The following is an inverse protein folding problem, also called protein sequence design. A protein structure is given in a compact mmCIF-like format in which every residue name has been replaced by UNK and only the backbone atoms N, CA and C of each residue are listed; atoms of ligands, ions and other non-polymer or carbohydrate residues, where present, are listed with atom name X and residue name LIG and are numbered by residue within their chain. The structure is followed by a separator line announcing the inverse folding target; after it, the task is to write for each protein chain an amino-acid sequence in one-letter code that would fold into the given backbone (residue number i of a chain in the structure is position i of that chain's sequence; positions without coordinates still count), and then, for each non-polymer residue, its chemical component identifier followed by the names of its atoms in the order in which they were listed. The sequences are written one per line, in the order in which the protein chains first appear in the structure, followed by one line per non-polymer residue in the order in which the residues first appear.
data_IF_214963757705
#
_entry.id   IF_214963757705
#
_cell.length_a   1.000
_cell.length_b   1.000
_cell.length_c   1.000
_cell.angle_alpha   90.00
_cell.angle_beta   90.00
_cell.angle_gamma   90.00
#
_symmetry.space_group_name_H-M   'P 1'
#
loop_
_entity.id
_entity.type
_entity.pdbx_description
1 polymer ?
#
# COMPACT_ATOMS: atom_id res chain seq x y z
N UNK A 1 -42.30 42.93 -1.12
CA UNK A 1 -40.89 43.17 -0.97
C UNK A 1 -40.20 43.54 -2.12
N UNK A 2 -40.12 44.63 -2.84
CA UNK A 2 -38.99 44.58 -4.25
C UNK A 2 -37.07 44.65 -3.71
N UNK A 3 -36.92 43.82 -4.21
CA UNK A 3 -35.89 43.61 -4.02
C UNK A 3 -35.25 44.41 -5.40
N UNK A 4 -33.88 45.17 -5.32
CA UNK A 4 -33.68 45.68 -6.44
C UNK A 4 -32.73 44.80 -7.02
N UNK A 5 -32.20 45.35 -8.42
CA UNK A 5 -31.95 44.29 -9.56
C UNK A 5 -30.34 44.11 -9.19
N UNK A 6 -29.72 45.21 -8.65
CA UNK A 6 -28.17 45.06 -7.95
C UNK A 6 -27.98 43.59 -6.67
N UNK A 7 -28.97 43.86 -6.08
CA UNK A 7 -29.16 43.14 -4.97
C UNK A 7 -29.59 41.42 -5.42
N UNK A 8 -30.23 41.54 -5.93
CA UNK A 8 -30.72 40.02 -7.24
C UNK A 8 -29.30 39.82 -7.60
N UNK A 9 -28.38 40.75 -8.85
CA UNK A 9 -27.78 40.17 -9.44
C UNK A 9 -26.26 39.59 -8.69
N UNK A 10 -26.44 40.54 -7.52
CA UNK A 10 -25.16 40.46 -6.08
C UNK A 10 -25.25 38.51 -5.72
N UNK A 11 -26.54 38.21 -5.02
CA UNK A 11 -27.20 37.38 -4.64
C UNK A 11 -26.85 35.85 -5.76
N UNK A 12 -27.60 36.07 -6.95
CA UNK A 12 -27.03 35.20 -8.07
C UNK A 12 -25.63 34.84 -7.89
N UNK A 13 -25.01 36.04 -8.22
CA UNK A 13 -23.21 35.71 -8.35
C UNK A 13 -22.81 34.83 -7.34
N UNK A 14 -22.89 35.16 -6.06
CA UNK A 14 -22.53 34.66 -4.30
C UNK A 14 -23.06 32.73 -4.59
N UNK A 15 -24.24 32.88 -5.29
CA UNK A 15 -24.09 31.86 -5.06
C UNK A 15 -23.96 30.65 -6.36
N UNK A 16 -23.73 31.36 -7.31
CA UNK A 16 -22.82 30.64 -8.81
C UNK A 16 -21.43 30.12 -7.93
N UNK A 17 -20.59 31.69 -7.02
CA UNK A 17 -19.42 31.23 -6.76
C UNK A 17 -19.48 30.29 -5.74
N UNK A 18 -20.38 29.68 -4.42
CA UNK A 18 -19.97 29.09 -3.83
C UNK A 18 -20.53 27.57 -4.14
N UNK A 19 -21.58 27.35 -5.55
CA UNK A 19 -21.78 26.46 -6.28
C UNK A 19 -20.19 25.25 -6.62
N UNK A 20 -18.90 26.68 -7.86
CA UNK A 20 -18.46 26.57 -8.15
C UNK A 20 -16.85 25.94 -7.37
N UNK A 21 -17.23 26.90 -5.91
CA UNK A 21 -16.24 26.00 -5.02
C UNK A 21 -16.80 24.92 -4.45
N UNK A 22 -17.71 24.57 -4.47
CA UNK A 22 -18.28 23.68 -3.53
C UNK A 22 -18.09 22.58 -4.95
N UNK A 23 -18.20 22.71 -5.81
CA UNK A 23 -18.00 21.66 -7.21
C UNK A 23 -16.47 21.55 -6.78
N UNK A 24 -15.77 22.27 -7.44
CA UNK A 24 -14.00 22.48 -6.73
C UNK A 24 -13.66 21.40 -5.82
N UNK A 25 -14.32 21.47 -4.50
CA UNK A 25 -14.08 20.75 -3.89
C UNK A 25 -14.35 19.32 -4.21
N UNK A 26 -15.86 19.24 -4.40
CA UNK A 26 -16.11 18.08 -4.18
C UNK A 26 -15.26 16.85 -5.70
N UNK A 27 -14.84 17.40 -6.47
CA UNK A 27 -13.87 17.26 -7.58
C UNK A 27 -12.32 16.44 -7.01
N UNK A 28 -12.13 17.16 -5.67
CA UNK A 28 -10.90 16.73 -5.26
C UNK A 28 -10.77 15.73 -3.95
N UNK A 29 -11.69 15.39 -3.54
CA UNK A 29 -11.96 14.75 -2.78
C UNK A 29 -11.85 12.86 -3.00
N UNK A 30 -11.87 12.52 -4.11
CA UNK A 30 -11.82 11.49 -4.37
C UNK A 30 -10.52 10.80 -4.92
N UNK A 31 -9.11 11.10 -4.45
CA UNK A 31 -7.99 10.82 -4.89
C UNK A 31 -8.22 9.46 -3.65
N UNK A 32 -8.09 8.50 -4.12
CA UNK A 32 -7.62 7.13 -3.30
C UNK A 32 -6.58 7.38 -2.64
N UNK A 33 -6.22 7.05 -1.44
CA UNK A 33 -4.56 7.43 -1.03
C UNK A 33 -4.44 6.59 -1.71
N UNK A 34 -3.17 6.83 -2.56
CA UNK A 34 -2.35 5.60 -3.17
C UNK A 34 -1.89 5.08 -1.94
N UNK A 35 -1.99 3.53 -2.05
CA UNK A 35 -1.88 2.47 -0.97
C UNK A 35 -0.48 1.99 -1.49
N UNK A 36 0.64 2.67 -0.64
CA UNK A 36 2.10 2.42 -1.33
C UNK A 36 2.32 0.57 -1.33
N UNK A 37 1.81 0.15 -2.60
CA UNK A 37 1.87 -1.70 -2.23
C UNK A 37 3.78 -1.90 -2.31
N UNK A 38 3.70 -2.86 -1.38
CA UNK A 38 5.59 -2.99 -0.63
C UNK A 38 5.75 -4.18 -1.71
N UNK A 39 5.20 -4.56 -3.02
CA UNK A 39 5.50 -5.58 -3.49
C UNK A 39 4.46 -5.53 -4.90
N UNK A 40 4.96 -6.06 -6.05
CA UNK A 40 4.01 -6.06 -7.13
C UNK A 40 3.75 -7.36 -7.84
N UNK A 41 5.11 -8.26 -7.39
CA UNK A 41 5.29 -9.46 -7.96
C UNK A 41 6.45 -10.48 -7.04
N UNK A 42 6.06 -11.64 -6.59
CA UNK A 42 6.51 -12.26 -5.68
C UNK A 42 8.48 -12.16 -6.03
N UNK A 43 8.82 -11.62 -7.08
CA UNK A 43 9.87 -11.72 -7.35
C UNK A 43 10.52 -10.24 -6.65
N UNK A 44 9.79 -8.98 -6.00
CA UNK A 44 9.72 -8.23 -5.56
C UNK A 44 10.13 -8.41 -3.34
N UNK A 45 9.80 -9.79 -3.42
CA UNK A 45 9.83 -10.45 -2.34
C UNK A 45 10.96 -11.36 -1.53
N UNK A 46 12.00 -11.12 -0.93
CA UNK A 46 12.50 -11.90 -0.14
C UNK A 46 12.68 -11.87 1.17
N UNK A 47 13.11 -12.72 1.71
CA UNK A 47 13.24 -13.81 3.55
C UNK A 47 13.83 -12.29 4.42
N UNK A 48 12.91 -12.03 5.34
CA UNK A 48 12.89 -10.92 6.74
C UNK A 48 14.41 -11.56 7.18
N UNK A 49 14.79 -12.58 7.05
CA UNK A 49 16.08 -13.10 8.40
C UNK A 49 16.79 -14.04 7.79
N UNK A 50 18.01 -14.03 7.85
CA UNK A 50 19.28 -15.08 7.03
C UNK A 50 19.02 -16.46 7.33
N UNK A 51 18.72 -16.67 8.77
CA UNK A 51 18.23 -18.17 9.05
C UNK A 51 16.74 -18.67 9.51
N UNK A 52 16.62 -19.62 8.77
CA UNK A 52 14.94 -20.19 9.12
C UNK A 52 14.03 -18.97 8.79
N UNK A 53 14.00 -17.96 8.07
CA UNK A 53 12.89 -17.26 8.12
C UNK A 53 11.57 -17.86 7.53
N UNK A 54 11.07 -17.13 8.67
CA UNK A 54 9.26 -17.84 8.65
C UNK A 54 8.25 -16.27 8.09
N UNK A 55 9.13 -15.19 7.74
CA UNK A 55 8.10 -14.13 6.93
C UNK A 55 8.90 -13.16 6.19
N UNK A 56 8.56 -12.60 4.57
CA UNK A 56 9.24 -12.08 4.28
C UNK A 56 8.93 -10.27 4.48
N UNK A 57 10.09 -9.85 3.58
CA UNK A 57 9.84 -7.93 3.09
C UNK A 57 10.19 -8.03 2.07
N UNK A 58 10.04 -6.71 1.17
CA UNK A 58 10.37 -6.27 0.16
C UNK A 58 12.05 -6.03 0.19
N UNK A 59 12.40 -6.51 -1.48
CA UNK A 59 13.93 -6.24 -1.52
C UNK A 59 14.83 -5.50 -1.35
N UNK A 60 14.43 -4.27 -0.91
CA UNK A 60 14.77 -3.17 -0.72
C UNK A 60 14.75 -2.62 0.86
N UNK A 61 14.09 -3.91 1.94
CA UNK A 61 14.70 -4.18 3.20
C UNK A 61 15.08 -5.58 3.68
N UNK A 62 16.10 -5.92 2.73
CA UNK A 62 16.17 -7.69 2.51
C UNK A 62 17.68 -7.29 3.67
N UNK A 63 17.88 -7.93 4.28
CA UNK A 63 18.81 -8.23 5.74
C UNK A 63 20.19 -8.68 5.06
N UNK A 64 21.26 -7.96 5.76
CA UNK A 64 22.71 -7.97 5.34
C UNK A 64 22.61 -9.52 5.99
N UNK A 65 23.41 -10.65 5.14
CA UNK A 65 23.47 -11.94 5.57
C UNK A 65 24.90 -12.24 5.22
N UNK A 66 25.92 -11.19 4.64
CA UNK A 66 27.22 -11.67 4.22
C UNK A 66 27.81 -12.84 5.51
N UNK A 67 28.01 -12.38 6.53
CA UNK A 67 29.08 -12.82 7.68
C UNK A 67 28.01 -13.49 8.57
N UNK A 68 26.57 -14.57 7.97
CA UNK A 68 26.06 -14.85 9.07
C UNK A 68 26.39 -16.62 8.52
N UNK A 69 27.07 -17.25 9.41
CA UNK A 69 26.29 -18.95 9.23
C UNK A 69 25.03 -19.15 9.88
N UNK A 70 24.34 -20.15 9.27
CA UNK A 70 22.96 -20.45 9.57
C UNK A 70 23.65 -21.99 9.75
N UNK A 71 22.84 -22.83 10.28
CA UNK A 71 22.79 -23.91 10.26
C UNK A 71 21.98 -24.64 8.98
N UNK A 72 22.51 -25.94 8.82
CA UNK A 72 21.88 -26.64 7.60
C UNK A 72 20.73 -27.62 8.20
N UNK A 73 20.05 -27.13 9.00
CA UNK A 73 18.24 -27.88 9.84
C UNK A 73 17.49 -27.28 8.98
N UNK A 74 16.50 -28.06 8.50
CA UNK A 74 14.80 -27.94 7.80
C UNK A 74 14.38 -27.36 9.08
N UNK A 75 14.14 -26.16 9.47
CA UNK A 75 13.38 -25.73 10.67
C UNK A 75 12.16 -25.63 10.42
N UNK A 76 10.86 -26.20 10.95
CA UNK A 76 9.52 -26.38 11.04
C UNK A 76 9.06 -25.23 10.48
N UNK A 77 7.85 -24.65 9.76
CA UNK A 77 7.13 -23.39 9.71
C UNK A 77 7.96 -22.26 9.33
N UNK A 78 9.33 -22.71 9.09
CA UNK A 78 10.12 -21.48 7.90
C UNK A 78 10.05 -22.11 6.71
N UNK A 79 10.63 -21.17 5.87
CA UNK A 79 10.55 -21.08 4.35
C UNK A 79 11.87 -22.43 3.71
N UNK A 80 12.53 -22.81 5.34
CA UNK A 80 13.62 -23.63 4.61
C UNK A 80 12.90 -24.98 3.90
N UNK A 81 14.02 -25.63 3.24
CA UNK A 81 13.68 -26.67 2.40
C UNK A 81 12.23 -27.13 1.83
N UNK A 82 11.97 -25.79 0.99
CA UNK A 82 10.75 -25.82 -0.07
C UNK A 82 9.80 -25.74 1.06
N UNK A 83 9.66 -25.54 2.23
CA UNK A 83 8.18 -25.50 3.07
C UNK A 83 7.54 -24.52 2.81
N UNK A 84 8.04 -23.13 2.47
CA UNK A 84 7.58 -21.85 1.71
C UNK A 84 8.12 -21.39 1.00
N UNK A 85 7.13 -19.90 0.19
CA UNK A 85 8.48 -19.31 -0.38
C UNK A 85 7.98 -17.26 -0.25
N UNK A 86 8.70 -17.02 -0.43
CA UNK A 86 8.15 -15.29 -0.40
C UNK A 86 7.15 -15.18 -1.55
N UNK A 87 5.79 -14.91 -1.51
CA UNK A 87 4.86 -14.11 -2.62
C UNK A 87 4.18 -12.71 -1.82
N UNK A 88 4.22 -11.90 -2.66
CA UNK A 88 3.62 -10.90 -3.34
C UNK A 88 1.69 -11.28 -3.06
N UNK A 89 1.32 -11.07 -1.75
CA UNK A 89 -0.25 -10.87 -1.91
C UNK A 89 -0.58 -9.58 -0.74
N UNK A 90 -1.76 -9.42 -1.78
CA UNK A 90 -2.23 -8.31 -2.01
C UNK A 90 -1.31 -7.36 -1.56
N UNK A 91 -0.31 -6.91 -2.56
CA UNK A 91 0.76 -5.80 -2.78
C UNK A 91 1.47 -5.58 -1.04
N UNK A 92 1.84 -7.09 -0.28
CA UNK A 92 2.40 -6.95 0.64
C UNK A 92 3.40 -8.16 0.40
N UNK A 93 4.66 -8.31 1.17
CA UNK A 93 5.24 -9.48 1.25
C UNK A 93 5.02 -10.47 2.29
N UNK A 94 4.74 -11.72 2.07
CA UNK A 94 4.38 -12.76 2.80
C UNK A 94 5.04 -13.88 2.84
N UNK A 95 5.29 -14.69 3.36
CA UNK A 95 5.55 -16.16 3.78
C UNK A 95 4.02 -17.15 3.27
N UNK A 96 4.33 -18.03 1.96
CA UNK A 96 3.45 -18.26 1.49
C UNK A 96 3.78 -20.09 1.77
N UNK A 97 3.13 -20.63 3.07
CA UNK A 97 3.48 -22.21 3.05
C UNK A 97 3.25 -23.28 2.19
N UNK A 98 3.52 -24.54 1.80
CA UNK A 98 2.78 -25.52 1.45
C UNK A 98 2.03 -26.29 1.95
N UNK A 99 0.80 -26.33 1.82
CA UNK A 99 -0.52 -26.87 2.40
C UNK A 99 -0.26 -28.35 2.58
N UNK A 100 0.35 -28.98 3.68
CA UNK A 100 0.42 -30.53 3.40
C UNK A 100 -0.69 -31.50 3.39
#
# INVERSE_FOLDING_TARGET
MRISEKKLLFMVFFILIVFFIGFFIWINIDKPLETLNECVSDSDCVPAGCCHPNSCVSKNKAPNCEDIFCTLECEPGTLDCGQGSCGCVNGKCQAVFNEK
#
